data_IF_088158627997
#
_entry.id   IF_088158627997
#
_cell.length_a   1.000
_cell.length_b   1.000
_cell.length_c   1.000
_cell.angle_alpha   90.00
_cell.angle_beta   90.00
_cell.angle_gamma   90.00
#
_symmetry.space_group_name_H-M   'P 1'
#
loop_
_entity.id
_entity.type
_entity.pdbx_description
1 polymer ?
#
# COMPACT_ATOMS: atom_id res chain seq x y z
N UNK A 1 -47.41 -26.99 62.76
CA UNK A 1 -47.92 -25.77 61.81
C UNK A 1 -48.01 -24.59 62.07
N UNK A 2 -47.18 -23.72 61.41
CA UNK A 2 -47.33 -22.21 61.43
C UNK A 2 -45.59 -21.83 61.63
N UNK A 3 -44.99 -21.56 60.39
CA UNK A 3 -44.72 -20.78 59.62
C UNK A 3 -43.71 -19.25 60.11
N UNK A 4 -42.56 -19.42 60.12
CA UNK A 4 -41.34 -18.23 59.41
C UNK A 4 -42.09 -17.08 59.37
N UNK A 5 -41.04 -15.94 59.82
CA UNK A 5 -40.52 -14.63 59.04
C UNK A 5 -39.18 -14.48 60.00
N UNK A 6 -38.14 -14.79 59.56
CA UNK A 6 -37.75 -13.80 58.24
C UNK A 6 -37.32 -12.44 58.84
N UNK A 7 -36.57 -12.11 58.96
CA UNK A 7 -35.89 -10.52 59.16
C UNK A 7 -34.30 -10.43 59.27
N UNK A 8 -33.86 -10.95 58.03
CA UNK A 8 -32.54 -10.52 57.90
C UNK A 8 -32.30 -9.68 57.03
N UNK A 9 -31.33 -8.64 57.84
CA UNK A 9 -30.70 -7.14 56.93
C UNK A 9 -29.85 -7.71 56.61
N UNK A 10 -30.01 -6.96 55.20
CA UNK A 10 -28.90 -6.94 54.01
C UNK A 10 -27.47 -6.01 54.11
N UNK A 11 -26.71 -7.02 54.03
CA UNK A 11 -25.27 -7.05 53.66
C UNK A 11 -24.92 -7.03 52.26
N UNK A 12 -25.18 -5.80 51.61
CA UNK A 12 -24.83 -5.41 50.30
C UNK A 12 -22.91 -5.26 50.10
N UNK A 13 -22.36 -6.43 49.92
CA UNK A 13 -20.80 -6.42 49.77
C UNK A 13 -20.49 -5.82 48.44
N UNK A 14 -20.47 -4.51 48.40
CA UNK A 14 -20.10 -3.61 47.19
C UNK A 14 -18.57 -4.46 46.69
N UNK A 15 -18.10 -5.53 45.83
CA UNK A 15 -16.69 -5.86 45.25
C UNK A 15 -16.62 -4.57 43.92
N UNK A 16 -15.94 -3.80 44.58
CA UNK A 16 -15.14 -2.68 43.70
C UNK A 16 -14.32 -3.75 42.97
N UNK A 17 -14.45 -3.76 41.94
CA UNK A 17 -13.25 -4.12 40.44
C UNK A 17 -12.49 -3.08 40.25
N UNK A 18 -11.48 -2.91 40.94
CA UNK A 18 -10.35 -2.50 40.39
C UNK A 18 -10.01 -2.41 39.14
N UNK A 19 -9.79 -1.93 37.86
CA UNK A 19 -9.24 -2.20 36.59
C UNK A 19 -7.48 -1.85 36.99
N UNK A 20 -7.00 -2.66 37.25
CA UNK A 20 -5.49 -3.22 36.68
C UNK A 20 -4.75 -2.58 35.61
N UNK A 21 -3.92 -1.34 35.50
CA UNK A 21 -3.96 -0.90 34.67
C UNK A 21 -2.79 -1.35 34.61
N UNK A 22 -2.82 -2.27 33.03
CA UNK A 22 -1.13 -2.89 32.39
C UNK A 22 -0.43 -1.40 32.10
N UNK A 23 0.68 -1.20 32.30
CA UNK A 23 1.58 -0.18 31.68
C UNK A 23 1.72 -0.46 30.28
N UNK A 24 1.29 0.29 29.67
CA UNK A 24 1.32 0.23 28.00
C UNK A 24 2.96 0.54 27.75
N UNK A 25 3.69 -0.50 27.49
CA UNK A 25 4.90 -0.38 27.15
C UNK A 25 4.95 0.38 25.97
N UNK A 26 5.31 1.64 25.87
CA UNK A 26 4.94 2.46 24.03
C UNK A 26 6.77 2.04 24.25
N UNK A 27 6.60 1.33 23.09
CA UNK A 27 8.30 0.73 22.25
C UNK A 27 8.35 1.52 21.16
N UNK A 28 9.57 2.58 21.29
CA UNK A 28 10.25 3.61 20.28
C UNK A 28 10.09 2.45 18.94
N UNK A 29 9.72 2.90 17.82
CA UNK A 29 9.84 1.82 16.96
C UNK A 29 11.07 2.58 16.03
N UNK A 30 12.25 2.24 15.76
CA UNK A 30 12.96 2.99 14.99
C UNK A 30 13.10 2.00 14.00
N UNK A 31 13.29 2.71 12.37
CA UNK A 31 13.58 2.19 11.65
C UNK A 31 14.35 1.19 11.62
N UNK A 32 14.18 -0.24 11.19
CA UNK A 32 14.83 -0.96 11.14
C UNK A 32 15.34 -1.42 9.58
N UNK A 33 16.67 -1.19 9.04
CA UNK A 33 16.87 -1.48 7.77
C UNK A 33 18.24 -3.26 7.45
N UNK A 34 17.27 -4.06 7.02
CA UNK A 34 18.51 -5.06 6.76
C UNK A 34 18.65 -5.32 5.33
N UNK A 35 20.47 -5.97 5.27
CA UNK A 35 20.53 -5.45 3.58
C UNK A 35 21.35 -6.78 3.89
N UNK A 36 21.91 -7.28 2.25
CA UNK A 36 22.66 -8.15 1.86
C UNK A 36 23.16 -7.96 0.83
N UNK A 37 24.43 -8.00 0.89
CA UNK A 37 25.53 -7.36 -0.17
C UNK A 37 26.50 -8.55 -0.69
N UNK A 38 27.00 -8.36 -2.22
CA UNK A 38 27.71 -9.35 -2.26
C UNK A 38 28.96 -9.02 -3.25
N UNK A 39 30.05 -9.39 -2.56
CA UNK A 39 30.92 -8.27 -3.03
C UNK A 39 32.02 -9.16 -4.07
N UNK A 40 31.88 -10.20 -5.10
CA UNK A 40 32.87 -10.68 -5.79
C UNK A 40 32.87 -10.45 -6.92
N UNK A 41 33.99 -10.72 -8.08
CA UNK A 41 34.07 -10.72 -9.27
C UNK A 41 33.89 -12.21 -9.65
N UNK A 42 33.24 -12.44 -11.03
CA UNK A 42 32.91 -13.31 -11.36
C UNK A 42 33.13 -13.57 -13.05
N UNK A 43 34.03 -14.31 -13.74
CA UNK A 43 33.66 -14.57 -15.18
C UNK A 43 32.63 -14.77 -15.66
N UNK A 44 32.01 -13.85 -16.53
CA UNK A 44 30.76 -14.51 -16.67
C UNK A 44 30.81 -14.47 -18.65
N UNK A 45 30.43 -15.76 -19.36
CA UNK A 45 30.65 -15.66 -20.65
C UNK A 45 29.22 -14.88 -21.19
N UNK A 46 29.76 -14.20 -22.87
CA UNK A 46 28.63 -13.54 -23.58
C UNK A 46 27.00 -14.00 -23.53
N UNK A 47 26.11 -13.61 -23.19
CA UNK A 47 25.49 -13.29 -22.92
C UNK A 47 24.61 -14.92 -21.97
N UNK A 48 25.80 -14.71 -20.85
CA UNK A 48 25.65 -16.47 -19.76
C UNK A 48 24.96 -15.36 -18.30
N UNK A 49 24.84 -16.28 -17.66
CA UNK A 49 24.09 -15.58 -16.35
C UNK A 49 25.77 -16.52 -15.50
N UNK A 50 25.68 -15.91 -14.56
CA UNK A 50 26.56 -16.99 -13.07
C UNK A 50 25.57 -16.53 -11.84
N UNK A 51 25.18 -17.53 -11.18
CA UNK A 51 24.85 -17.38 -9.59
C UNK A 51 26.09 -16.85 -8.77
N UNK A 52 26.12 -15.72 -7.87
CA UNK A 52 27.54 -15.29 -6.99
C UNK A 52 26.44 -15.74 -5.85
N UNK A 53 25.43 -15.87 -4.79
CA UNK A 53 25.54 -16.09 -3.62
C UNK A 53 23.99 -16.03 -3.76
N UNK A 54 23.42 -16.40 -2.08
CA UNK A 54 22.01 -16.41 -1.60
C UNK A 54 22.19 -16.80 -0.36
N UNK A 55 20.69 -16.21 0.61
CA UNK A 55 20.74 -16.59 1.70
C UNK A 55 19.52 -17.06 2.58
N UNK A 56 19.47 -18.21 2.56
CA UNK A 56 18.62 -18.96 3.06
C UNK A 56 18.49 -18.81 4.75
N UNK A 57 17.43 -18.60 5.14
CA UNK A 57 16.92 -18.42 6.58
C UNK A 57 15.85 -19.68 6.44
N UNK A 58 15.55 -20.24 7.80
CA UNK A 58 14.85 -21.94 8.31
C UNK A 58 13.84 -21.61 9.70
N UNK A 59 12.46 -22.28 9.31
CA UNK A 59 11.74 -22.28 10.19
C UNK A 59 9.92 -22.90 10.03
N UNK A 60 9.29 -22.84 11.12
CA UNK A 60 8.85 -24.16 11.74
C UNK A 60 8.03 -23.42 13.60
N UNK A 61 7.50 -22.77 14.16
CA UNK A 61 6.91 -23.19 15.11
C UNK A 61 5.66 -24.02 15.54
N UNK A 62 5.67 -24.33 17.08
CA UNK A 62 4.65 -25.15 17.86
C UNK A 62 4.32 -24.41 19.05
N UNK A 63 3.18 -24.01 18.76
CA UNK A 63 2.55 -23.60 20.17
C UNK A 63 1.81 -24.51 20.61
N UNK A 64 2.12 -24.79 21.87
CA UNK A 64 0.60 -25.86 22.86
C UNK A 64 0.32 -25.29 23.98
N UNK A 65 -0.92 -24.82 24.24
CA UNK A 65 -1.00 -24.57 25.80
C UNK A 65 -2.09 -25.64 26.20
N UNK A 66 -1.35 -26.36 27.58
CA UNK A 66 -2.19 -27.32 28.10
C UNK A 66 -2.04 -27.50 29.48
N UNK A 67 -2.93 -28.19 30.34
CA UNK A 67 -3.84 -28.32 31.62
C UNK A 67 -2.96 -27.37 32.68
N UNK A 68 -4.30 -26.48 33.57
CA UNK A 68 -3.41 -26.74 34.79
C UNK A 68 -3.39 -27.65 35.94
N UNK A 69 -3.97 -28.71 35.73
CA UNK A 69 -3.99 -29.79 36.41
C UNK A 69 -3.40 -31.04 35.82
N UNK A 70 -2.87 -31.66 34.33
CA UNK A 70 -3.04 -32.65 33.78
C UNK A 70 -1.23 -32.23 33.21
N UNK A 71 -0.44 -33.09 33.44
CA UNK A 71 1.06 -32.99 32.90
C UNK A 71 1.30 -32.94 31.44
N UNK A 72 1.02 -31.50 30.92
CA UNK A 72 1.31 -30.76 29.67
C UNK A 72 0.89 -29.80 29.34
N UNK A 73 1.60 -28.73 30.15
CA UNK A 73 2.24 -27.03 29.95
C UNK A 73 1.42 -26.47 29.08
N UNK A 74 1.94 -25.24 29.27
CA UNK A 74 1.41 -24.01 27.98
C UNK A 74 3.53 -24.49 27.39
N UNK A 75 3.58 -24.54 26.22
CA UNK A 75 4.78 -24.78 25.68
C UNK A 75 4.54 -23.82 24.59
N UNK A 76 5.25 -22.72 23.84
CA UNK A 76 5.77 -22.23 22.56
C UNK A 76 6.89 -22.33 21.83
N UNK A 77 6.59 -22.72 20.41
CA UNK A 77 7.39 -23.46 19.63
C UNK A 77 7.65 -22.47 18.18
N UNK A 78 9.08 -21.93 17.74
CA UNK A 78 8.75 -21.26 16.57
C UNK A 78 9.81 -21.46 15.96
N UNK A 79 9.98 -21.50 14.15
CA UNK A 79 11.51 -21.26 13.56
C UNK A 79 10.46 -20.41 11.79
N UNK A 80 11.41 -19.96 11.20
CA UNK A 80 11.28 -18.67 10.14
C UNK A 80 11.72 -19.45 8.92
N UNK A 81 11.50 -19.89 7.70
CA UNK A 81 11.48 -19.63 6.78
C UNK A 81 11.68 -18.45 5.30
N UNK A 82 13.00 -18.43 4.75
CA UNK A 82 13.03 -17.25 3.68
C UNK A 82 14.58 -17.85 2.71
N UNK A 83 14.25 -17.35 1.65
CA UNK A 83 15.15 -17.67 0.75
C UNK A 83 15.37 -16.56 -0.20
N UNK A 84 17.01 -15.73 -0.08
CA UNK A 84 17.30 -14.72 -0.81
C UNK A 84 18.13 -14.77 -1.80
N UNK A 85 18.62 -14.52 -3.34
CA UNK A 85 19.66 -14.63 -3.95
C UNK A 85 19.63 -13.77 -5.18
N UNK A 86 21.22 -14.24 -5.50
CA UNK A 86 21.55 -12.66 -6.20
C UNK A 86 22.43 -13.46 -7.42
N UNK A 87 21.89 -13.55 -8.39
CA UNK A 87 22.55 -13.56 -9.74
C UNK A 87 22.70 -12.64 -11.10
N UNK A 88 24.04 -12.23 -11.81
CA UNK A 88 24.01 -11.33 -12.49
C UNK A 88 24.05 -12.27 -14.04
N UNK A 89 23.69 -11.53 -15.12
CA UNK A 89 23.59 -11.62 -16.60
C UNK A 89 24.51 -10.68 -17.38
N UNK A 90 25.31 -11.70 -18.01
CA UNK A 90 26.38 -10.27 -18.85
C UNK A 90 25.91 -10.44 -20.45
N UNK A 91 25.85 -9.23 -20.67
CA UNK A 91 25.81 -9.26 -22.45
C UNK A 91 26.47 -8.02 -23.69
N UNK A 92 27.60 -8.18 -23.86
CA UNK A 92 28.53 -7.20 -24.87
C UNK A 92 27.27 -7.13 -26.44
N UNK A 93 27.39 -5.67 -25.70
CA UNK A 93 26.88 -4.54 -27.31
C UNK A 93 27.65 -4.25 -28.19
N UNK A 94 27.30 -5.58 -29.64
CA UNK A 94 28.17 -4.94 -30.98
C UNK A 94 27.32 -3.48 -31.40
N UNK A 95 28.54 -2.49 -30.89
CA UNK A 95 27.57 -1.21 -31.56
C UNK A 95 27.42 -0.82 -32.88
N UNK A 96 28.07 -1.50 -33.57
CA UNK A 96 28.26 -1.51 -35.05
C UNK A 96 26.64 -2.40 -35.42
N UNK A 97 26.63 -3.74 -35.68
CA UNK A 97 25.13 -4.28 -35.24
C UNK A 97 24.27 -4.02 -35.27
N UNK A 98 23.78 -3.32 -33.73
CA UNK A 98 23.05 -2.29 -33.19
C UNK A 98 22.49 -1.54 -33.97
N UNK A 99 23.61 -0.19 -34.17
CA UNK A 99 23.45 0.63 -35.57
C UNK A 99 22.57 0.23 -36.69
N UNK A 100 23.49 -0.93 -37.47
CA UNK A 100 22.82 -1.39 -38.48
C UNK A 100 21.60 -1.62 -38.61
N UNK A 101 21.17 -2.52 -37.25
CA UNK A 101 20.06 -2.97 -36.96
C UNK A 101 18.72 -1.62 -36.52
N UNK A 102 19.14 -0.53 -35.92
CA UNK A 102 18.29 0.53 -35.97
C UNK A 102 18.17 1.66 -37.46
N UNK A 103 18.91 1.63 -38.05
CA UNK A 103 18.93 2.09 -39.77
C UNK A 103 18.32 1.40 -40.33
N UNK A 104 18.17 0.08 -40.56
CA UNK A 104 17.28 -1.26 -41.03
C UNK A 104 15.43 -0.82 -40.48
N UNK A 105 16.11 -0.96 -39.42
CA UNK A 105 14.09 -0.56 -38.41
C UNK A 105 13.94 0.87 -38.99
N UNK A 106 14.48 1.69 -38.83
CA UNK A 106 14.45 3.17 -39.14
C UNK A 106 13.56 3.28 -40.84
N UNK A 107 14.06 2.71 -41.59
CA UNK A 107 13.83 2.33 -43.04
C UNK A 107 12.83 1.16 -43.34
N UNK A 108 12.37 0.65 -42.09
CA UNK A 108 11.18 -0.09 -42.28
C UNK A 108 10.08 0.70 -41.80
N UNK A 109 10.32 1.07 -40.21
CA UNK A 109 9.29 2.45 -39.96
C UNK A 109 9.02 3.35 -40.56
N UNK A 110 9.89 4.05 -41.48
CA UNK A 110 9.48 5.17 -42.56
C UNK A 110 8.67 4.00 -43.65
N UNK A 111 9.07 2.79 -43.87
CA UNK A 111 8.06 2.49 -45.00
C UNK A 111 6.93 1.27 -44.57
N UNK A 112 6.85 1.20 -43.44
CA UNK A 112 5.47 0.61 -42.88
C UNK A 112 4.53 1.81 -42.51
N UNK A 113 3.57 2.10 -43.39
CA UNK A 113 2.54 2.54 -43.34
C UNK A 113 1.88 2.24 -41.63
N UNK A 114 1.34 3.08 -40.50
CA UNK A 114 0.88 2.13 -39.29
C UNK A 114 -0.76 1.94 -39.82
N UNK A 115 -0.30 0.55 -39.66
CA UNK A 115 -1.69 -0.31 -40.30
C UNK A 115 -2.12 -0.77 -38.61
N UNK A 116 -2.77 -0.08 -37.85
CA UNK A 116 -3.74 -0.27 -36.78
C UNK A 116 -3.74 0.23 -35.54
N UNK A 117 -4.90 0.97 -35.23
CA UNK A 117 -4.73 1.77 -33.78
C UNK A 117 -4.73 0.73 -32.52
N UNK A 118 -3.63 0.10 -32.34
CA UNK A 118 -3.00 -0.31 -31.23
C UNK A 118 -2.63 0.56 -29.88
N UNK A 119 -3.55 0.81 -28.89
CA UNK A 119 -3.14 1.56 -27.59
C UNK A 119 -1.93 0.94 -26.90
N UNK A 120 -1.86 -0.54 -27.17
CA UNK A 120 -0.83 -1.25 -26.72
C UNK A 120 0.92 -0.74 -27.34
N UNK A 121 0.89 -0.43 -28.91
CA UNK A 121 2.14 0.17 -29.69
C UNK A 121 2.33 1.18 -29.08
N UNK A 122 1.73 1.90 -29.27
CA UNK A 122 1.48 3.71 -28.75
C UNK A 122 2.43 3.62 -27.43
N UNK A 123 1.59 2.93 -26.25
CA UNK A 123 2.16 2.61 -25.01
C UNK A 123 3.74 2.17 -24.77
N UNK A 124 4.23 1.05 -25.53
CA UNK A 124 5.27 0.17 -25.61
C UNK A 124 6.42 1.23 -26.52
N UNK A 125 6.39 2.43 -27.64
CA UNK A 125 6.72 3.58 -27.87
C UNK A 125 7.16 4.25 -27.49
N UNK A 126 6.12 4.85 -26.51
CA UNK A 126 6.11 5.68 -25.06
C UNK A 126 7.16 5.51 -24.44
N UNK A 127 7.02 4.23 -24.05
CA UNK A 127 7.61 3.70 -23.08
C UNK A 127 9.74 2.98 -24.03
N UNK A 128 9.85 3.31 -24.98
CA UNK A 128 10.71 3.02 -25.33
C UNK A 128 11.77 4.11 -26.06
N UNK A 129 11.28 4.94 -25.78
CA UNK A 129 11.44 6.98 -25.85
C UNK A 129 13.06 7.02 -24.85
N UNK A 130 13.67 5.84 -24.85
CA UNK A 130 15.07 5.87 -23.82
C UNK A 130 15.53 7.39 -23.40
N UNK A 131 15.61 7.52 -21.69
CA UNK A 131 16.03 8.61 -21.38
C UNK A 131 17.37 8.96 -21.50
N UNK A 132 18.14 7.92 -21.58
CA UNK A 132 19.86 7.61 -21.61
C UNK A 132 20.53 8.34 -22.52
N UNK A 133 20.04 9.26 -23.67
CA UNK A 133 20.61 10.20 -23.98
C UNK A 133 20.20 11.77 -23.51
N UNK A 134 19.21 12.15 -23.00
CA UNK A 134 18.59 13.65 -23.28
C UNK A 134 19.80 13.89 -22.20
N UNK A 135 20.09 15.14 -22.71
CA UNK A 135 20.73 16.42 -21.60
C UNK A 135 20.28 16.64 -20.90
N UNK A 136 20.58 16.82 -19.64
CA UNK A 136 20.31 17.00 -18.02
C UNK A 136 19.42 18.35 -18.56
N UNK A 137 18.33 18.84 -18.87
CA UNK A 137 17.42 19.72 -18.37
C UNK A 137 17.78 20.72 -17.39
N UNK A 138 18.51 21.87 -17.90
CA UNK A 138 18.47 23.17 -16.67
C UNK A 138 17.78 23.22 -15.71
N UNK A 139 18.11 23.99 -14.83
CA UNK A 139 16.96 23.61 -13.77
C UNK A 139 15.69 24.78 -14.14
N UNK A 140 16.17 25.70 -14.56
CA UNK A 140 14.75 26.63 -14.95
C UNK A 140 13.85 25.97 -15.88
N UNK A 141 14.13 25.13 -17.20
CA UNK A 141 13.30 24.27 -17.17
C UNK A 141 12.82 22.85 -16.75
N UNK A 142 13.26 22.57 -15.47
CA UNK A 142 12.64 21.40 -14.65
C UNK A 142 11.22 22.18 -13.83
N UNK A 143 11.87 23.56 -13.24
CA UNK A 143 10.89 23.97 -12.43
C UNK A 143 9.84 24.61 -13.17
N UNK A 144 9.92 25.01 -14.82
CA UNK A 144 8.82 25.06 -15.61
C UNK A 144 7.82 24.09 -15.93
N UNK A 145 8.36 23.00 -16.07
CA UNK A 145 8.08 21.92 -16.30
C UNK A 145 7.08 21.59 -15.05
N UNK A 146 7.56 21.30 -13.51
CA UNK A 146 6.87 21.52 -12.42
C UNK A 146 5.85 22.13 -12.50
N UNK A 147 6.23 23.37 -12.44
CA UNK A 147 4.96 24.27 -12.62
C UNK A 147 3.76 23.82 -13.40
N UNK A 148 3.90 23.48 -14.37
CA UNK A 148 2.92 22.85 -15.39
C UNK A 148 2.11 21.62 -15.31
N UNK A 149 3.00 20.55 -14.80
CA UNK A 149 2.75 19.28 -13.60
C UNK A 149 1.66 20.05 -12.54
N UNK A 150 2.12 21.04 -11.74
CA UNK A 150 1.29 21.44 -10.84
C UNK A 150 0.06 21.68 -10.94
N UNK A 151 0.07 22.74 -11.68
CA UNK A 151 -1.34 23.12 -12.75
C UNK A 151 -2.12 22.21 -13.27
N UNK A 152 -1.48 21.23 -13.83
CA UNK A 152 -2.57 19.93 -14.44
C UNK A 152 -3.28 19.39 -13.31
N UNK A 153 -2.09 18.91 -12.08
CA UNK A 153 -2.76 17.94 -10.80
C UNK A 153 -4.19 19.05 -10.32
N UNK A 154 -4.30 20.23 -10.21
CA UNK A 154 -4.54 21.15 -9.47
C UNK A 154 -6.31 21.26 -10.28
N UNK A 155 -6.42 21.13 -11.42
CA UNK A 155 -7.25 21.08 -12.51
C UNK A 155 -7.89 19.77 -12.33
N UNK A 156 -6.78 18.78 -12.66
CA UNK A 156 -8.06 17.35 -11.99
C UNK A 156 -8.19 17.28 -10.71
N UNK A 157 -7.76 17.78 -9.53
CA UNK A 157 -8.24 18.17 -8.10
C UNK A 157 -9.64 18.67 -8.30
N UNK A 158 -9.76 19.94 -8.80
CA UNK A 158 -10.93 20.53 -8.93
C UNK A 158 -12.27 19.32 -9.61
N UNK A 159 -12.29 19.05 -10.83
CA UNK A 159 -13.04 17.97 -11.37
C UNK A 159 -13.13 16.78 -10.63
N UNK A 160 -12.83 16.34 -9.65
CA UNK A 160 -12.44 15.65 -8.44
C UNK A 160 -13.81 16.14 -7.10
N UNK A 161 -13.41 16.97 -6.98
CA UNK A 161 -14.41 18.09 -5.93
C UNK A 161 -15.11 17.89 -6.06
N UNK A 162 -15.50 18.36 -7.64
CA UNK A 162 -17.19 19.04 -7.97
C UNK A 162 -18.07 17.84 -8.18
N UNK A 163 -17.32 16.42 -8.67
CA UNK A 163 -18.16 14.90 -8.26
C UNK A 163 -18.46 14.53 -6.89
N UNK A 164 -17.36 14.98 -5.99
CA UNK A 164 -17.39 15.04 -4.40
C UNK A 164 -18.36 15.39 -3.67
N UNK A 165 -19.18 16.75 -4.09
CA UNK A 165 -20.42 17.59 -4.26
C UNK A 165 -21.37 17.54 -4.80
N UNK A 166 -21.32 16.79 -5.77
CA UNK A 166 -22.68 15.94 -6.64
C UNK A 166 -22.90 15.06 -5.51
N UNK A 167 -22.29 14.01 -5.20
CA UNK A 167 -22.45 12.57 -4.55
C UNK A 167 -22.81 13.23 -2.90
N UNK A 168 -22.30 14.58 -2.41
CA UNK A 168 -22.93 15.05 -1.49
C UNK A 168 -24.26 15.32 -1.43
N UNK A 169 -24.87 16.04 -2.32
CA UNK A 169 -25.96 16.69 -2.77
C UNK A 169 -27.07 15.23 -3.34
N UNK A 170 -26.45 14.46 -3.75
CA UNK A 170 -27.29 13.36 -3.84
C UNK A 170 -27.62 12.69 -2.85
N UNK A 171 -26.80 12.59 -1.26
CA UNK A 171 -27.39 12.06 -0.39
C UNK A 171 -26.09 10.73 0.06
N UNK A 172 -25.27 10.34 -0.64
CA UNK A 172 -24.42 9.30 -1.46
C UNK A 172 -22.98 10.10 -0.38
N UNK A 173 -22.92 9.67 1.00
CA UNK A 173 -21.90 10.50 1.71
C UNK A 173 -20.86 9.42 1.62
N UNK A 174 -20.65 8.05 1.04
CA UNK A 174 -19.53 7.32 1.17
C UNK A 174 -19.22 7.28 -0.20
N UNK A 175 -19.59 7.69 -1.66
CA UNK A 175 -19.50 8.09 -2.72
C UNK A 175 -18.77 9.50 -2.51
N UNK A 176 -18.80 10.11 -1.95
CA UNK A 176 -18.62 11.48 -1.80
C UNK A 176 -16.87 11.32 -0.99
N UNK A 177 -16.89 10.20 -0.35
CA UNK A 177 -15.74 10.17 0.22
C UNK A 177 -14.79 9.92 -0.51
N UNK A 178 -14.91 8.79 -1.82
CA UNK A 178 -13.94 8.33 -2.92
C UNK A 178 -13.63 9.66 -3.76
N UNK A 179 -14.63 10.21 -4.27
CA UNK A 179 -14.36 11.20 -4.91
C UNK A 179 -13.04 12.18 -4.19
N UNK A 180 -13.33 12.70 -3.11
CA UNK A 180 -12.28 13.76 -1.92
C UNK A 180 -11.04 13.42 -1.73
N UNK A 181 -11.39 11.49 -1.96
CA UNK A 181 -10.35 10.84 -1.70
C UNK A 181 -9.17 10.86 -2.35
N UNK A 182 -9.79 10.97 -4.09
CA UNK A 182 -9.06 11.08 -5.18
C UNK A 182 -8.59 12.91 -5.12
N UNK A 183 -9.40 13.26 -5.08
CA UNK A 183 -9.15 15.04 -4.86
C UNK A 183 -7.87 15.49 -4.22
N UNK A 184 -7.59 14.71 -2.75
CA UNK A 184 -6.55 14.65 -1.67
C UNK A 184 -5.37 14.04 -2.32
N UNK A 185 -5.48 13.20 -3.03
CA UNK A 185 -4.28 12.19 -3.53
C UNK A 185 -3.79 13.72 -4.68
N UNK A 186 -4.27 14.60 -5.50
CA UNK A 186 -3.98 15.57 -6.79
C UNK A 186 -3.73 17.08 -5.53
N UNK A 187 -4.30 17.32 -5.39
CA UNK A 187 -4.24 18.34 -4.36
C UNK A 187 -2.73 18.59 -3.68
N UNK A 188 -2.08 19.65 -3.14
CA UNK A 188 -1.15 20.41 -2.64
C UNK A 188 -2.00 21.12 -1.65
N UNK A 189 -0.78 21.63 -0.68
CA UNK A 189 -0.70 22.11 0.51
C UNK A 189 -1.88 22.70 1.17
N UNK A 190 -2.17 23.87 0.89
CA UNK A 190 -3.44 24.14 2.12
C UNK A 190 -4.81 23.24 1.37
N UNK A 191 -4.83 23.33 0.38
CA UNK A 191 -6.02 22.64 -0.37
C UNK A 191 -6.17 21.10 0.22
N UNK A 192 -5.44 20.40 -0.11
CA UNK A 192 -5.34 19.09 0.55
C UNK A 192 -5.91 19.32 1.99
N UNK A 193 -5.44 20.00 2.94
CA UNK A 193 -5.73 19.77 4.17
C UNK A 193 -7.52 20.10 4.25
N UNK A 194 -7.53 21.12 3.12
CA UNK A 194 -9.09 21.35 3.70
C UNK A 194 -10.48 20.23 3.32
N UNK A 195 -9.64 19.33 1.98
CA UNK A 195 -10.13 18.42 1.60
C UNK A 195 -10.14 16.89 2.78
N UNK A 196 -9.50 16.64 3.06
CA UNK A 196 -9.25 16.08 4.74
C UNK A 196 -9.81 16.69 5.76
N UNK A 197 -10.34 17.39 6.03
CA UNK A 197 -10.91 18.17 7.11
C UNK A 197 -12.25 17.72 6.44
N UNK A 198 -12.82 18.30 5.13
CA UNK A 198 -14.29 17.66 4.59
C UNK A 198 -14.74 16.09 4.84
N UNK A 199 -13.99 15.12 4.35
CA UNK A 199 -13.52 13.80 4.67
C UNK A 199 -13.80 13.34 5.96
N UNK A 200 -13.46 13.59 7.20
CA UNK A 200 -13.57 13.99 8.24
C UNK A 200 -14.63 14.01 8.62
N UNK A 201 -15.53 15.04 8.52
CA UNK A 201 -16.63 15.42 8.45
C UNK A 201 -17.98 14.71 7.94
N UNK A 202 -17.88 13.70 7.27
CA UNK A 202 -18.23 13.17 6.16
C UNK A 202 -18.50 11.78 6.98
N UNK A 203 -18.01 11.60 8.04
CA UNK A 203 -18.14 10.49 8.37
C UNK A 203 -19.49 10.05 9.30
N UNK A 204 -20.16 8.31 8.75
CA UNK A 204 -22.04 8.15 8.98
C UNK A 204 -21.53 8.57 10.41
N UNK A 205 -22.68 9.43 10.88
CA UNK A 205 -22.89 8.94 12.58
C UNK A 205 -23.90 7.18 12.51
N UNK A 206 -22.87 6.52 13.38
CA UNK A 206 -23.36 5.05 14.00
C UNK A 206 -24.51 5.17 14.47
N UNK A 207 -24.82 5.92 14.75
CA UNK A 207 -26.72 5.67 14.64
C UNK A 207 -27.57 5.26 13.48
N UNK A 208 -27.43 5.70 12.95
CA UNK A 208 -28.64 5.64 11.51
C UNK A 208 -28.27 3.69 10.61
N UNK A 209 -27.81 3.12 11.38
CA UNK A 209 -27.82 1.21 11.24
C UNK A 209 -28.00 0.64 12.29
N UNK A 210 -28.57 1.27 13.52
CA UNK A 210 -29.21 0.22 14.60
C UNK A 210 -30.88 0.10 14.60
N UNK A 211 -31.56 1.05 14.00
CA UNK A 211 -33.06 1.41 14.06
C UNK A 211 -33.68 0.43 12.94
N UNK A 212 -32.62 0.00 11.72
CA UNK A 212 -33.31 -0.63 10.70
C UNK A 212 -34.14 -2.44 10.88
N UNK A 213 -32.49 -2.91 12.18
CA UNK A 213 -32.59 -4.26 12.29
C UNK A 213 -33.58 -4.71 13.86
N UNK A 214 -34.63 -4.14 13.85
CA UNK A 214 -35.03 -4.14 15.85
C UNK A 214 -36.49 -4.27 15.15
N UNK A 215 -37.02 -4.10 13.81
CA UNK A 215 -38.27 -4.31 13.67
C UNK A 215 -39.11 -5.90 13.30
N UNK A 216 -38.11 -6.71 12.56
CA UNK A 216 -38.65 -7.59 11.92
C UNK A 216 -38.76 -8.77 12.76
N UNK A 217 -38.44 -9.41 13.80
CA UNK A 217 -39.14 -10.22 15.00
C UNK A 217 -40.03 -10.50 16.12
N UNK A 218 -41.12 -9.21 15.19
CA UNK A 218 -42.30 -9.35 15.80
C UNK A 218 -43.72 -9.60 15.18
N UNK A 219 -43.63 -10.61 14.86
CA UNK A 219 -45.18 -11.35 13.94
C UNK A 219 -45.10 -12.55 14.17
#
# INVERSE_FOLDING_TARGET
MGLLRLGAAGVVLGLASMPTFGQRASAVQLPTYSYFTVGTSVSVPDRGGAWLDGVDRAGSGVQSFGSARLLGGTRAFGTGRSAAGVGITATIHDFEALEAGLVDRRVRSTNAAPAGNDAWTARLDEARVSRAGRGVPSVAAINAELGLAEQAADQEAAGWLQRGRQAEEAGKPNVAKIYYGMAARRATGSQRREILARIAGLQPSPEAGQDAKTSETRR
#
